data_IF_149294924751
#
_entry.id   IF_149294924751
#
_cell.length_a   1.000
_cell.length_b   1.000
_cell.length_c   1.000
_cell.angle_alpha   90.00
_cell.angle_beta   90.00
_cell.angle_gamma   90.00
#
_symmetry.space_group_name_H-M   'P 1'
#
loop_
_entity.id
_entity.type
_entity.pdbx_description
1 polymer ?
#
# COMPACT_ATOMS: atom_id res chain seq x y z
N UNK A 1 -12.61 25.87 -37.56
CA UNK A 1 -12.97 24.80 -36.46
C UNK A 1 -13.74 23.66 -36.16
N UNK A 2 -13.77 22.64 -36.76
CA UNK A 2 -14.55 21.53 -36.46
C UNK A 2 -13.98 20.31 -35.72
N UNK A 3 -14.73 20.52 -34.71
CA UNK A 3 -14.73 19.80 -33.35
C UNK A 3 -15.39 18.13 -33.72
N UNK A 4 -13.89 17.42 -33.38
CA UNK A 4 -14.49 15.52 -33.70
C UNK A 4 -15.06 15.07 -32.30
N UNK A 5 -15.93 14.98 -32.51
CA UNK A 5 -16.92 14.38 -31.16
C UNK A 5 -17.42 13.17 -31.53
N UNK A 6 -16.56 11.89 -31.81
CA UNK A 6 -16.76 10.89 -32.09
C UNK A 6 -16.15 9.70 -32.00
N UNK A 7 -15.70 9.72 -31.23
CA UNK A 7 -14.03 8.52 -30.87
C UNK A 7 -14.18 7.66 -29.69
N UNK A 8 -15.06 8.40 -28.58
CA UNK A 8 -14.58 7.48 -27.03
C UNK A 8 -15.74 6.59 -26.81
N UNK A 9 -16.81 6.50 -27.23
CA UNK A 9 -17.66 5.74 -27.13
C UNK A 9 -17.44 4.31 -27.64
N UNK A 10 -16.92 3.70 -28.46
CA UNK A 10 -16.47 2.99 -29.37
C UNK A 10 -15.58 1.91 -28.40
N UNK A 11 -14.50 3.10 -28.40
CA UNK A 11 -13.22 2.52 -27.33
C UNK A 11 -13.24 1.73 -26.57
N UNK A 12 -14.74 2.23 -25.00
CA UNK A 12 -14.86 2.20 -23.85
C UNK A 12 -15.33 0.73 -24.10
N UNK A 13 -16.73 0.78 -24.99
CA UNK A 13 -17.14 -0.37 -25.53
C UNK A 13 -16.61 -1.88 -25.62
N UNK A 14 -15.08 -1.76 -26.33
CA UNK A 14 -14.02 -2.66 -26.63
C UNK A 14 -13.33 -3.02 -25.68
N UNK A 15 -13.04 -2.25 -24.91
CA UNK A 15 -12.19 -2.20 -23.60
C UNK A 15 -12.75 -2.93 -22.36
N UNK A 16 -14.62 -3.01 -22.19
CA UNK A 16 -15.24 -3.74 -21.35
C UNK A 16 -15.85 -5.24 -21.66
N UNK A 17 -15.74 -5.38 -23.35
CA UNK A 17 -15.74 -6.75 -24.09
C UNK A 17 -14.32 -7.15 -24.00
N UNK A 18 -13.65 -7.03 -23.55
CA UNK A 18 -12.07 -7.26 -23.95
C UNK A 18 -12.15 -7.79 -22.51
N UNK A 19 -12.49 -6.61 -21.58
CA UNK A 19 -11.93 -7.12 -20.44
C UNK A 19 -12.60 -8.47 -19.40
N UNK A 20 -14.23 -8.71 -20.04
CA UNK A 20 -15.19 -9.83 -19.47
C UNK A 20 -14.61 -10.97 -20.16
N UNK A 21 -14.18 -11.00 -21.78
CA UNK A 21 -13.80 -12.19 -22.39
C UNK A 21 -12.63 -12.30 -21.58
N UNK A 22 -11.75 -12.01 -21.79
CA UNK A 22 -10.15 -12.47 -20.20
C UNK A 22 -10.71 -12.81 -19.04
N UNK A 23 -11.38 -12.18 -18.38
CA UNK A 23 -12.27 -12.80 -17.49
C UNK A 23 -12.81 -14.29 -17.43
N UNK A 24 -13.66 -14.67 -18.25
CA UNK A 24 -14.23 -15.48 -18.59
C UNK A 24 -13.05 -16.94 -18.99
N UNK A 25 -11.84 -16.17 -19.45
CA UNK A 25 -10.82 -16.93 -19.86
C UNK A 25 -10.13 -17.40 -18.63
N UNK A 26 -9.99 -16.57 -18.56
CA UNK A 26 -9.08 -16.64 -16.56
C UNK A 26 -9.88 -17.57 -15.57
N UNK A 27 -11.37 -17.38 -15.72
CA UNK A 27 -12.15 -18.07 -14.96
C UNK A 27 -12.43 -19.80 -15.11
N UNK A 28 -12.05 -19.91 -16.52
CA UNK A 28 -12.29 -20.99 -17.16
C UNK A 28 -10.80 -21.87 -16.62
N UNK A 29 -9.90 -21.52 -16.89
CA UNK A 29 -8.30 -21.72 -16.67
C UNK A 29 -8.50 -22.25 -15.32
N UNK A 30 -8.18 -21.15 -14.08
CA UNK A 30 -8.63 -21.27 -12.92
C UNK A 30 -9.67 -22.50 -12.26
N UNK A 31 -10.71 -22.79 -12.89
CA UNK A 31 -11.55 -23.91 -12.67
C UNK A 31 -10.98 -25.28 -13.12
N UNK A 32 -9.94 -25.22 -14.18
CA UNK A 32 -9.16 -26.65 -14.14
C UNK A 32 -8.53 -27.36 -12.98
N UNK A 33 -8.59 -28.94 -12.77
CA UNK A 33 -8.22 -29.51 -11.65
C UNK A 33 -6.68 -29.37 -11.59
N UNK A 34 -6.02 -29.02 -12.89
CA UNK A 34 -4.50 -28.93 -12.58
C UNK A 34 -4.05 -27.44 -12.01
N UNK A 35 -5.15 -26.91 -12.24
CA UNK A 35 -4.70 -24.99 -11.69
C UNK A 35 -4.82 -24.82 -10.38
N UNK A 36 -6.26 -25.85 -9.89
CA UNK A 36 -6.86 -25.96 -8.86
C UNK A 36 -5.13 -26.90 -7.85
N UNK A 37 -5.31 -27.73 -8.86
CA UNK A 37 -4.16 -28.82 -7.84
C UNK A 37 -2.70 -27.73 -7.58
N UNK A 38 -2.18 -27.13 -8.50
CA UNK A 38 -0.94 -25.93 -8.59
C UNK A 38 -1.23 -25.00 -7.73
N UNK A 39 -2.31 -24.26 -7.31
CA UNK A 39 -3.06 -23.03 -6.47
C UNK A 39 -2.83 -23.89 -4.73
N UNK A 40 -3.30 -25.04 -4.80
CA UNK A 40 -3.19 -26.13 -3.48
C UNK A 40 -1.69 -26.13 -2.88
N UNK A 41 -1.13 -26.69 -3.75
CA UNK A 41 0.97 -26.73 -3.91
C UNK A 41 0.97 -25.74 -3.61
N UNK A 42 0.95 -24.69 -3.77
CA UNK A 42 1.57 -23.64 -3.69
C UNK A 42 0.88 -23.44 -2.37
N UNK A 43 0.02 -22.94 -2.25
CA UNK A 43 -0.82 -22.32 -0.96
C UNK A 43 -0.02 -23.40 0.35
N UNK A 44 -0.08 -24.82 0.05
CA UNK A 44 0.88 -25.44 1.09
C UNK A 44 2.16 -25.44 1.49
N UNK A 45 2.69 -24.78 0.26
CA UNK A 45 4.27 -24.42 0.64
C UNK A 45 4.61 -22.84 1.27
N UNK A 46 3.53 -21.91 0.87
CA UNK A 46 3.19 -21.10 1.67
C UNK A 46 2.97 -21.10 2.99
N UNK A 47 2.16 -21.67 3.51
CA UNK A 47 2.18 -22.33 4.85
C UNK A 47 3.11 -23.22 5.66
N UNK A 48 4.02 -23.66 5.02
CA UNK A 48 5.44 -24.47 5.22
C UNK A 48 6.51 -23.01 5.72
N UNK A 49 6.57 -22.28 4.55
CA UNK A 49 7.13 -21.23 4.40
C UNK A 49 7.20 -20.37 5.93
N UNK A 50 5.87 -19.61 5.76
CA UNK A 50 4.86 -18.96 7.05
C UNK A 50 5.24 -19.57 8.39
N UNK A 51 5.39 -20.86 8.32
CA UNK A 51 5.28 -21.50 9.47
C UNK A 51 6.93 -21.80 9.96
N UNK A 52 7.78 -21.60 9.26
CA UNK A 52 9.54 -21.65 9.15
C UNK A 52 9.84 -20.37 9.16
N UNK A 53 9.46 -19.49 9.39
CA UNK A 53 9.30 -17.63 9.41
C UNK A 53 8.61 -17.37 10.83
N UNK A 54 7.94 -17.65 11.34
CA UNK A 54 7.47 -17.58 12.72
C UNK A 54 8.23 -18.31 13.93
N UNK A 55 8.75 -19.31 13.56
CA UNK A 55 9.46 -20.46 14.25
C UNK A 55 10.58 -19.39 14.46
N UNK A 56 11.37 -19.35 13.41
CA UNK A 56 12.73 -17.95 13.14
C UNK A 56 12.59 -16.97 13.97
N UNK A 57 11.51 -16.18 13.61
CA UNK A 57 10.99 -15.23 14.31
C UNK A 57 11.21 -14.67 15.92
N UNK A 58 10.59 -16.18 16.41
CA UNK A 58 10.28 -16.42 17.85
C UNK A 58 11.63 -16.95 18.71
N UNK A 59 12.23 -17.29 17.47
CA UNK A 59 14.32 -17.62 18.45
C UNK A 59 14.78 -16.75 18.91
N UNK A 60 14.68 -15.76 19.60
CA UNK A 60 15.42 -15.36 19.53
C UNK A 60 16.01 -15.05 21.68
N UNK A 61 17.65 -15.14 21.76
CA UNK A 61 17.39 -14.75 23.34
C UNK A 61 17.22 -13.54 23.89
N UNK A 62 17.42 -12.26 23.31
CA UNK A 62 16.65 -10.83 23.17
C UNK A 62 15.18 -11.28 23.46
N UNK A 63 14.94 -10.13 23.74
CA UNK A 63 13.32 -9.94 24.30
C UNK A 63 12.40 -8.47 24.39
N UNK A 64 12.25 -7.77 23.32
CA UNK A 64 11.71 -6.90 23.35
C UNK A 64 10.42 -6.22 23.90
N UNK A 65 10.46 -5.43 24.77
CA UNK A 65 9.07 -5.40 25.11
C UNK A 65 8.27 -3.89 25.01
N UNK A 66 7.58 -3.96 24.76
CA UNK A 66 6.86 -2.86 23.80
C UNK A 66 5.37 -2.89 23.29
N UNK A 67 5.10 -2.04 22.13
CA UNK A 67 4.44 -1.83 21.03
C UNK A 67 5.02 -1.77 19.24
N UNK A 68 5.35 -2.64 18.94
CA UNK A 68 5.67 -2.98 17.32
C UNK A 68 4.64 -2.77 16.17
N UNK A 69 4.88 -1.39 15.23
CA UNK A 69 4.14 -1.06 14.54
C UNK A 69 4.87 -2.10 13.23
N UNK A 70 4.22 -2.95 12.53
CA UNK A 70 4.55 -3.24 11.25
C UNK A 70 3.61 -3.26 10.19
N UNK A 71 4.40 -2.73 8.94
CA UNK A 71 4.24 -2.77 7.51
C UNK A 71 3.66 -4.20 6.83
N UNK A 72 2.21 -3.91 7.07
CA UNK A 72 1.25 -5.05 6.59
C UNK A 72 0.21 -4.67 5.42
N UNK A 73 0.92 -3.58 4.73
CA UNK A 73 -0.07 -2.99 3.62
C UNK A 73 -0.27 -4.16 2.36
N UNK A 74 0.66 -4.84 2.35
CA UNK A 74 0.86 -4.99 0.72
C UNK A 74 1.55 -6.98 1.00
N UNK A 75 1.23 -8.30 0.53
CA UNK A 75 1.89 -9.27 0.79
C UNK A 75 2.92 -9.30 -0.01
N UNK A 76 4.01 -9.25 0.33
CA UNK A 76 5.72 -9.30 -0.77
C UNK A 76 6.48 -10.41 0.84
N UNK A 77 6.53 -11.56 0.08
CA UNK A 77 7.37 -12.80 0.33
C UNK A 77 8.58 -12.09 0.69
N UNK A 78 9.43 -11.50 0.56
CA UNK A 78 10.54 -10.88 0.73
C UNK A 78 10.70 -9.51 1.66
N UNK A 79 9.93 -9.22 1.74
CA UNK A 79 9.26 -8.08 2.69
C UNK A 79 9.29 -9.30 4.33
N UNK A 80 8.40 -9.94 4.39
CA UNK A 80 8.19 -10.58 5.38
C UNK A 80 9.47 -12.19 6.28
N UNK A 81 10.58 -12.15 4.26
CA UNK A 81 11.76 -12.65 5.17
C UNK A 81 12.59 -11.75 5.74
N UNK A 82 12.55 -10.60 5.53
CA UNK A 82 13.41 -9.78 6.02
C UNK A 82 12.95 -9.01 7.70
N UNK A 83 11.42 -9.09 7.59
CA UNK A 83 10.51 -9.03 8.94
C UNK A 83 11.34 -10.14 9.94
N UNK A 84 11.33 -10.92 9.32
CA UNK A 84 11.38 -12.76 10.66
C UNK A 84 12.73 -12.60 11.13
N UNK A 85 13.72 -12.17 9.66
CA UNK A 85 14.79 -11.86 10.62
C UNK A 85 15.33 -10.85 11.74
N UNK A 86 14.83 -10.06 11.17
CA UNK A 86 14.84 -8.79 11.96
C UNK A 86 13.92 -8.84 13.49
N UNK A 87 12.72 -9.91 13.48
CA UNK A 87 12.24 -10.27 14.25
C UNK A 87 12.52 -11.16 15.58
N UNK A 88 13.18 -12.07 15.25
CA UNK A 88 14.38 -12.89 15.68
C UNK A 88 15.58 -11.72 16.17
N UNK A 89 16.09 -11.26 15.42
CA UNK A 89 17.28 -10.53 16.15
C UNK A 89 16.90 -9.27 16.52
N UNK A 90 15.88 -8.47 17.34
CA UNK A 90 15.25 -7.97 18.31
C UNK A 90 14.62 -8.54 19.15
N UNK A 91 13.79 -9.89 19.03
CA UNK A 91 13.42 -10.75 19.82
C UNK A 91 11.58 -9.62 20.19
N UNK A 92 11.65 -9.46 18.77
CA UNK A 92 10.27 -8.31 18.85
C UNK A 92 8.99 -9.33 18.78
N UNK A 93 9.10 -10.96 18.62
CA UNK A 93 8.15 -11.63 18.80
C UNK A 93 7.67 -12.05 20.09
N UNK A 94 8.43 -10.84 21.59
CA UNK A 94 7.82 -11.00 23.07
C UNK A 94 7.23 -9.87 22.81
N UNK A 95 7.01 -9.17 22.40
CA UNK A 95 6.31 -7.50 22.37
C UNK A 95 5.09 -8.06 21.53
N UNK A 96 4.28 -6.79 21.26
CA UNK A 96 3.01 -6.43 21.38
C UNK A 96 3.15 -6.16 19.58
N UNK A 97 2.85 -7.29 18.86
CA UNK A 97 2.65 -7.14 17.57
C UNK A 97 1.31 -6.40 16.86
N UNK A 98 1.78 -5.44 16.38
CA UNK A 98 0.33 -4.38 15.75
C UNK A 98 0.44 -4.84 14.22
N UNK A 99 0.15 -5.17 13.30
CA UNK A 99 -0.36 -5.19 11.87
C UNK A 99 -1.12 -4.29 11.62
N UNK A 100 -0.02 -3.70 10.51
CA UNK A 100 -1.01 -2.12 9.64
C UNK A 100 -1.02 -2.83 8.12
N UNK A 101 -2.88 -2.76 8.00
CA UNK A 101 -3.19 -3.44 6.50
C UNK A 101 -3.38 -2.07 5.71
N UNK A 102 -2.90 -1.98 4.81
CA UNK A 102 -3.40 -0.69 3.61
C UNK A 102 -4.87 -1.03 2.73
N UNK A 103 -4.87 -0.20 1.95
CA UNK A 103 -6.12 -0.39 0.73
C UNK A 103 -5.80 -1.83 0.06
N UNK A 104 -4.87 -2.56 -0.26
CA UNK A 104 -4.93 -3.38 -0.90
C UNK A 104 -4.51 -4.78 -0.23
N UNK A 105 -4.64 -4.73 0.98
CA UNK A 105 -4.35 -5.96 2.16
C UNK A 105 -5.33 -6.58 1.95
N UNK A 106 -5.32 -7.98 1.12
CA UNK A 106 -5.94 -8.74 0.78
C UNK A 106 -6.47 -10.26 1.81
N UNK A 107 -7.06 -11.08 1.69
CA UNK A 107 -7.22 -11.92 2.26
C UNK A 107 -5.81 -13.06 2.45
N UNK A 108 -4.61 -12.46 1.88
CA UNK A 108 -3.58 -13.11 1.49
C UNK A 108 -2.63 -12.45 2.66
N UNK A 109 -2.43 -11.40 2.99
CA UNK A 109 -1.68 -10.50 3.82
C UNK A 109 -2.08 -11.33 5.11
N UNK A 110 -3.72 -10.84 5.74
CA UNK A 110 -4.51 -11.47 6.54
C UNK A 110 -3.93 -12.78 6.99
N UNK A 111 -4.11 -13.60 5.98
CA UNK A 111 -3.24 -14.95 6.29
C UNK A 111 -2.12 -15.20 6.75
N UNK A 112 -1.17 -14.59 5.93
CA UNK A 112 0.37 -14.58 6.72
C UNK A 112 0.67 -13.83 7.84
N UNK A 113 -0.34 -12.82 7.93
CA UNK A 113 0.05 -11.95 9.46
C UNK A 113 -0.60 -12.78 10.51
N UNK A 114 -1.35 -13.54 10.33
CA UNK A 114 -2.06 -14.85 11.63
C UNK A 114 -1.55 -15.92 11.50
N UNK A 115 -0.50 -16.80 10.39
CA UNK A 115 0.20 -17.21 10.73
C UNK A 115 1.76 -16.83 10.98
N UNK A 116 2.36 -15.70 11.34
CA UNK A 116 2.99 -15.39 11.97
C UNK A 116 2.84 -14.84 13.60
N UNK A 117 1.76 -14.90 13.94
CA UNK A 117 0.67 -14.61 14.96
C UNK A 117 0.75 -13.87 15.64
N UNK A 118 0.75 -12.53 14.64
CA UNK A 118 0.34 -11.12 15.10
C UNK A 118 -1.63 -11.45 15.88
N UNK A 119 -1.74 -10.62 16.81
CA UNK A 119 -3.12 -10.53 17.81
C UNK A 119 -3.76 -9.42 17.23
N UNK A 120 -3.10 -8.17 16.97
CA UNK A 120 -3.32 -7.21 16.85
C UNK A 120 -3.29 -6.46 15.28
N UNK A 121 -4.65 -5.82 14.89
CA UNK A 121 -4.37 -5.11 13.40
C UNK A 121 -4.88 -3.87 13.42
N UNK A 122 -4.37 -2.94 12.78
CA UNK A 122 -4.98 -1.59 12.40
C UNK A 122 -5.01 -1.18 10.90
N UNK A 123 -6.39 -0.54 10.49
CA UNK A 123 -6.84 -0.51 9.16
C UNK A 123 -6.20 0.57 8.19
N UNK A 124 -5.34 1.12 7.72
CA UNK A 124 -4.78 2.54 6.88
C UNK A 124 -5.90 3.38 6.96
N UNK A 125 -6.63 2.40 5.60
CA UNK A 125 -8.01 3.12 5.13
C UNK A 125 -9.14 3.83 6.11
N UNK A 126 -9.59 3.16 7.49
CA UNK A 126 -10.45 3.60 8.52
C UNK A 126 -9.86 4.39 9.21
N UNK A 127 -8.79 4.98 9.49
CA UNK A 127 -8.13 6.24 10.17
C UNK A 127 -8.90 7.43 9.66
N UNK A 128 -9.31 8.24 10.55
CA UNK A 128 -9.47 9.31 10.04
C UNK A 128 -8.81 10.07 9.61
N UNK A 129 -9.48 10.73 8.78
CA UNK A 129 -8.81 12.52 7.54
C UNK A 129 -9.94 13.35 7.51
N UNK A 130 -9.29 14.46 7.55
CA UNK A 130 -9.73 15.79 6.74
C UNK A 130 -9.77 15.55 5.30
N UNK A 131 -10.96 14.96 4.44
CA UNK A 131 -10.24 15.16 3.06
C UNK A 131 -10.85 17.00 2.88
N UNK A 132 -11.98 17.46 3.28
CA UNK A 132 -12.01 19.20 2.65
C UNK A 132 -10.91 19.35 3.50
N UNK A 133 -10.20 19.93 4.13
CA UNK A 133 -8.47 20.24 4.76
C UNK A 133 -7.54 20.16 3.78
N UNK A 134 -7.33 18.73 3.46
CA UNK A 134 -6.11 18.23 2.42
C UNK A 134 -6.70 18.70 1.53
N UNK A 135 -7.92 18.67 0.23
CA UNK A 135 -8.27 19.63 -0.39
C UNK A 135 -7.72 20.73 -0.84
N UNK A 136 -8.16 21.77 0.19
CA UNK A 136 -7.48 22.92 0.08
C UNK A 136 -6.18 23.43 0.27
N UNK A 137 -5.39 22.56 1.02
CA UNK A 137 -3.81 22.36 0.98
C UNK A 137 -3.88 22.57 -0.28
N UNK A 138 -3.82 21.28 -0.72
CA UNK A 138 -3.41 20.88 -2.17
C UNK A 138 -3.61 21.97 -3.39
N UNK A 139 -4.65 22.34 -3.08
CA UNK A 139 -5.26 23.89 -4.26
C UNK A 139 -4.18 25.38 -3.85
N UNK A 140 -3.45 25.20 -2.18
CA UNK A 140 -2.58 26.26 -2.06
C UNK A 140 -1.61 25.67 -2.71
N UNK A 141 -0.91 24.58 -3.02
CA UNK A 141 0.38 24.38 -3.03
C UNK A 141 0.73 24.41 -4.79
N UNK A 142 -0.77 23.67 -5.17
CA UNK A 142 -1.02 24.20 -7.10
C UNK A 142 -0.71 25.34 -7.52
N UNK A 143 -1.25 26.40 -6.74
CA UNK A 143 -1.64 28.38 -6.89
C UNK A 143 -0.39 28.46 -7.36
N UNK A 144 0.77 27.88 -6.78
CA UNK A 144 2.33 28.40 -6.56
C UNK A 144 2.84 28.05 -7.73
N UNK A 145 2.03 26.45 -8.28
CA UNK A 145 2.96 25.51 -8.73
C UNK A 145 3.06 25.90 -10.42
N UNK A 146 4.09 26.53 -11.20
CA UNK A 146 4.15 26.40 -12.77
C UNK A 146 4.97 25.80 -13.46
N UNK A 147 5.62 25.13 -12.56
CA UNK A 147 7.18 23.85 -13.16
C UNK A 147 7.12 22.66 -12.53
N UNK A 148 7.20 21.20 -13.13
CA UNK A 148 6.87 20.30 -12.06
C UNK A 148 8.23 20.42 -11.21
N UNK A 149 9.60 21.32 -11.24
CA UNK A 149 10.43 21.38 -10.52
C UNK A 149 9.69 22.62 -8.72
N UNK A 150 9.31 23.02 -9.05
CA UNK A 150 8.52 23.64 -7.93
C UNK A 150 7.75 22.95 -6.71
N UNK A 151 7.55 21.87 -6.97
CA UNK A 151 6.87 20.73 -6.61
C UNK A 151 8.11 20.79 -5.10
N UNK A 152 9.26 20.41 -5.93
CA UNK A 152 10.22 20.24 -5.16
C UNK A 152 11.09 20.72 -3.79
N UNK A 153 10.33 22.14 -3.99
CA UNK A 153 10.13 23.54 -3.22
C UNK A 153 9.50 23.47 -2.07
N UNK A 154 8.32 22.69 -2.21
CA UNK A 154 6.87 22.18 -0.94
C UNK A 154 7.52 22.45 0.22
N UNK A 155 6.58 23.10 0.99
CA UNK A 155 6.71 22.92 2.31
C UNK A 155 5.24 21.41 2.89
N UNK A 156 5.59 20.40 2.84
CA UNK A 156 5.03 19.52 3.21
C UNK A 156 4.87 19.20 4.92
N UNK A 157 3.64 18.55 5.11
CA UNK A 157 3.09 18.45 7.12
C UNK A 157 4.42 17.39 6.96
N UNK A 158 5.29 17.62 8.76
CA UNK A 158 5.87 16.84 8.98
C UNK A 158 7.22 16.67 8.60
N UNK A 159 7.66 17.93 7.83
CA UNK A 159 8.71 17.78 7.15
C UNK A 159 9.14 16.88 6.04
N UNK A 160 7.97 16.17 5.82
CA UNK A 160 8.00 15.50 4.31
C UNK A 160 8.89 15.80 3.28
N UNK A 161 9.64 14.78 2.67
CA UNK A 161 10.69 15.41 1.48
C UNK A 161 9.70 15.45 0.38
N UNK A 162 9.65 16.41 -0.56
CA UNK A 162 8.66 16.86 -1.25
C UNK A 162 9.33 15.83 -3.15
N UNK A 163 10.25 15.55 -2.37
CA UNK A 163 10.40 14.11 -3.15
C UNK A 163 9.74 12.97 -3.52
N UNK A 164 9.07 12.40 -2.56
CA UNK A 164 8.41 11.08 -2.35
C UNK A 164 6.89 11.76 -2.71
N UNK A 165 6.36 13.01 -2.50
CA UNK A 165 5.32 12.94 -3.46
C UNK A 165 5.59 13.25 -4.44
N UNK A 166 6.68 14.12 -4.92
CA UNK A 166 6.95 13.92 -6.59
C UNK A 166 6.61 12.43 -7.43
N UNK A 167 7.69 11.71 -6.42
CA UNK A 167 8.01 10.17 -7.35
C UNK A 167 6.44 9.64 -7.51
N UNK A 168 5.48 9.61 -6.37
CA UNK A 168 4.10 9.03 -6.07
C UNK A 168 3.46 9.94 -7.44
N UNK A 169 3.91 11.19 -7.88
CA UNK A 169 2.88 12.11 -8.87
C UNK A 169 2.94 11.55 -10.11
N UNK A 170 4.62 10.90 -10.45
CA UNK A 170 4.92 10.58 -11.84
C UNK A 170 4.70 8.73 -11.75
N UNK A 171 4.04 8.30 -10.58
CA UNK A 171 3.72 7.26 -11.36
C UNK A 171 2.21 6.93 -11.06
N UNK A 172 1.24 7.86 -10.81
CA UNK A 172 0.07 8.19 -11.02
C UNK A 172 -0.01 8.46 -12.55
N UNK A 173 0.59 9.35 -13.15
CA UNK A 173 0.63 10.01 -14.01
C UNK A 173 1.28 9.49 -14.88
N UNK A 174 2.13 8.44 -14.77
CA UNK A 174 2.79 7.47 -15.93
C UNK A 174 3.56 7.73 -16.72
N UNK A 175 4.54 9.09 -16.27
CA UNK A 175 4.91 10.18 -17.33
C UNK A 175 6.37 10.25 -16.83
N UNK A 176 7.50 10.58 -17.57
CA UNK A 176 8.79 10.33 -16.73
C UNK A 176 9.39 12.46 -16.04
N UNK A 177 7.95 12.91 -16.24
CA UNK A 177 7.71 14.65 -15.70
C UNK A 177 6.62 14.74 -15.12
N UNK A 178 6.37 15.44 -13.94
CA UNK A 178 5.25 15.41 -13.98
C UNK A 178 4.51 16.51 -14.65
N UNK A 179 3.69 16.25 -14.88
CA UNK A 179 2.22 17.45 -15.72
C UNK A 179 1.63 18.25 -14.26
N UNK A 180 1.93 19.50 -14.12
CA UNK A 180 1.46 20.46 -13.49
C UNK A 180 -0.33 21.04 -13.91
N UNK A 181 -0.23 20.75 -14.97
CA UNK A 181 -1.54 20.95 -15.44
C UNK A 181 -2.58 19.77 -15.59
N UNK A 182 -1.99 18.12 -15.32
CA UNK A 182 -2.45 17.08 -16.03
C UNK A 182 -4.28 17.25 -14.43
N UNK A 183 -5.57 17.27 -15.30
CA UNK A 183 -6.57 17.57 -14.58
C UNK A 183 -6.97 16.77 -13.30
N UNK A 184 -6.05 15.33 -13.20
CA UNK A 184 -6.49 15.05 -11.83
C UNK A 184 -5.51 15.16 -10.82
N UNK A 185 -4.30 16.26 -10.69
CA UNK A 185 -3.35 16.55 -10.17
C UNK A 185 -3.78 16.91 -8.75
N UNK A 186 -4.89 17.88 -8.67
CA UNK A 186 -5.60 18.05 -7.23
C UNK A 186 -5.97 16.81 -6.56
N UNK A 187 -6.53 15.88 -7.47
CA UNK A 187 -7.09 14.93 -6.53
C UNK A 187 -6.11 14.05 -6.13
N UNK A 188 -4.54 13.87 -7.05
CA UNK A 188 -3.57 12.87 -6.65
C UNK A 188 -2.61 13.63 -5.18
N UNK A 189 -2.88 14.96 -5.13
CA UNK A 189 -2.05 15.61 -4.25
C UNK A 189 -2.95 15.53 -2.99
N UNK A 190 -4.21 15.56 -3.29
CA UNK A 190 -5.06 15.57 -2.05
C UNK A 190 -5.18 13.95 -1.79
N UNK A 191 -5.20 13.40 -2.43
CA UNK A 191 -4.86 11.51 -1.79
C UNK A 191 -3.73 11.85 -0.82
N UNK A 192 -2.58 12.32 -1.55
CA UNK A 192 -1.55 11.88 -0.48
C UNK A 192 -1.50 12.86 0.53
N UNK A 193 -1.53 13.69 0.61
CA UNK A 193 -1.85 15.01 1.79
C UNK A 193 -2.88 14.27 3.00
N UNK A 194 -4.30 13.19 2.36
CA UNK A 194 -5.29 12.32 2.98
C UNK A 194 -4.38 11.42 4.14
N UNK A 195 -3.23 10.86 3.02
CA UNK A 195 -2.89 9.55 3.58
C UNK A 195 -1.61 9.75 4.48
N UNK A 196 -1.02 11.68 4.49
CA UNK A 196 -0.19 11.21 5.77
C UNK A 196 -1.24 12.07 7.21
N UNK A 197 -2.04 12.45 6.87
CA UNK A 197 -2.98 12.64 7.98
C UNK A 197 -3.65 11.20 8.75
N UNK A 198 -3.81 10.18 7.54
CA UNK A 198 -3.95 8.86 8.17
C UNK A 198 -2.41 8.19 9.05
N UNK A 199 -1.71 8.22 8.09
CA UNK A 199 -0.22 8.25 9.14
C UNK A 199 -0.04 8.42 10.51
N UNK A 200 -0.05 10.25 10.53
CA UNK A 200 -0.18 10.55 12.06
C UNK A 200 -1.18 10.29 12.91
N UNK A 201 -2.37 9.65 12.41
CA UNK A 201 -3.54 9.02 12.96
C UNK A 201 -2.98 7.69 13.57
N UNK A 202 -2.50 6.84 12.67
CA UNK A 202 -1.96 5.39 12.99
C UNK A 202 -0.93 5.93 14.21
N UNK A 203 -0.36 6.81 14.11
CA UNK A 203 1.16 6.80 14.85
C UNK A 203 0.70 7.39 16.32
N UNK A 204 -0.25 8.16 16.54
CA UNK A 204 -0.81 8.34 17.50
C UNK A 204 -1.92 7.59 18.31
N UNK A 205 -2.53 6.90 17.62
CA UNK A 205 -3.58 5.75 18.19
C UNK A 205 -2.81 4.67 18.70
N UNK A 206 -1.76 4.08 17.85
CA UNK A 206 -1.18 2.89 18.23
C UNK A 206 0.22 3.24 19.40
N UNK A 207 0.58 4.18 19.02
CA UNK A 207 1.97 4.88 19.92
C UNK A 207 2.89 3.29 20.10
N UNK A 208 3.52 3.32 18.58
CA UNK A 208 4.23 2.03 18.77
C UNK A 208 5.99 2.89 19.40
N UNK A 209 6.86 2.02 20.35
CA UNK A 209 8.05 1.65 20.67
C UNK A 209 8.92 1.51 19.04
N UNK A 210 8.12 1.14 18.44
CA UNK A 210 9.27 0.66 17.00
C UNK A 210 8.45 0.34 15.83
N UNK A 211 9.07 1.15 14.87
CA UNK A 211 8.01 1.02 14.04
C UNK A 211 8.99 -0.57 12.16
N UNK A 212 8.03 -1.28 12.56
CA UNK A 212 9.27 -2.08 11.17
C UNK A 212 8.40 -2.08 10.24
N UNK A 213 9.45 -1.63 8.75
CA UNK A 213 8.91 -1.41 7.24
C UNK A 213 9.63 -2.67 6.76
#
# INVERSE_FOLDING_TARGET
MMFSLGGGLGYRIGQIARRAYNAGLGLRASLSPACRRECAQTEKRREQVDALLDRLGRDSARRFEGTVLVDAMWDNPNHWVRYALFRAALGLAHGREISLHGRHAGAETRRTVGRLGFADAVSFCDMPADERAARRQARRLLAGTQRPDDILSWDLPHDLPPVILYDGLLRRQISATVDVHHPGIEDHVTEALVDLQRAERVLETVRPDLVAL
#
